data_IF_837348358747
#
_entry.id   IF_837348358747
#
_cell.length_a   1.000
_cell.length_b   1.000
_cell.length_c   1.000
_cell.angle_alpha   90.00
_cell.angle_beta   90.00
_cell.angle_gamma   90.00
#
_symmetry.space_group_name_H-M   'P 1'
#
loop_
_entity.id
_entity.type
_entity.pdbx_description
1 polymer ?
#
# COMPACT_ATOMS: atom_id res chain seq x y z
N UNK A 1 13.13 -0.19 -0.33
CA UNK A 1 11.50 -0.61 -0.68
C UNK A 1 10.70 1.12 -0.90
N UNK A 2 9.76 0.11 -1.63
CA UNK A 2 8.59 1.16 -1.78
C UNK A 2 7.70 0.63 -0.86
N UNK A 3 7.14 1.76 -0.08
CA UNK A 3 6.44 2.17 1.12
C UNK A 3 5.45 3.17 0.85
N UNK A 4 4.04 2.49 0.46
CA UNK A 4 2.72 3.71 0.07
C UNK A 4 1.58 3.80 1.30
N UNK A 5 1.20 4.82 0.99
CA UNK A 5 0.45 4.86 1.92
C UNK A 5 -1.27 5.31 0.95
N UNK A 6 -2.43 4.61 1.59
CA UNK A 6 -3.75 4.66 0.94
C UNK A 6 -4.68 5.68 2.00
N UNK A 7 -5.16 6.23 1.51
CA UNK A 7 -6.20 6.64 2.74
C UNK A 7 -7.52 7.36 2.17
N UNK A 8 -8.38 7.09 2.88
CA UNK A 8 -9.88 7.80 2.65
C UNK A 8 -9.61 9.12 3.02
N UNK A 9 -10.02 10.65 2.93
CA UNK A 9 -9.92 11.57 4.15
C UNK A 9 -11.43 11.64 3.94
N UNK A 10 -11.66 12.45 5.18
CA UNK A 10 -12.61 13.11 5.77
C UNK A 10 -13.79 13.41 4.77
N UNK A 11 -13.16 14.35 4.12
CA UNK A 11 -14.82 14.60 2.70
C UNK A 11 -15.15 13.18 1.32
N UNK A 12 -13.88 12.29 2.08
CA UNK A 12 -14.35 10.99 1.08
C UNK A 12 -13.53 10.96 0.11
N UNK A 13 -12.45 12.05 -0.70
CA UNK A 13 -11.40 11.86 -1.43
C UNK A 13 -10.41 10.76 -1.25
N UNK A 14 -9.80 10.33 -1.90
CA UNK A 14 -8.60 9.25 -1.66
C UNK A 14 -7.46 10.38 -1.81
N UNK A 15 -6.55 9.79 -1.03
CA UNK A 15 -5.06 10.21 -1.12
C UNK A 15 -4.14 9.07 -0.80
N UNK A 16 -2.95 9.34 -1.43
CA UNK A 16 -1.53 8.02 -1.83
C UNK A 16 -0.79 9.44 -1.13
N UNK A 17 -0.17 8.53 -0.41
CA UNK A 17 1.55 8.82 -0.01
C UNK A 17 2.70 8.21 0.17
N UNK A 18 3.41 8.59 -0.18
CA UNK A 18 4.75 7.69 -0.54
C UNK A 18 5.75 7.98 0.62
N UNK A 19 6.08 6.82 1.73
CA UNK A 19 6.92 6.98 2.86
C UNK A 19 8.81 6.75 2.54
N UNK A 20 8.44 5.42 1.57
CA UNK A 20 9.97 5.45 1.60
C UNK A 20 9.87 5.24 -0.10
N UNK A 21 10.51 5.01 -0.89
CA UNK A 21 11.17 4.52 -2.29
C UNK A 21 12.69 3.81 -2.39
N UNK A 22 12.86 2.76 -3.07
CA UNK A 22 14.23 3.02 -3.47
C UNK A 22 15.34 4.17 -4.43
N UNK A 23 16.72 4.07 -3.50
CA UNK A 23 17.13 5.24 -4.22
C UNK A 23 17.26 4.48 -6.15
N UNK A 24 17.31 5.94 -6.87
CA UNK A 24 17.24 6.59 -8.10
C UNK A 24 15.72 6.26 -8.92
N UNK A 25 15.52 6.06 -7.92
CA UNK A 25 13.84 6.53 -8.32
C UNK A 25 13.36 7.74 -8.09
N UNK A 26 12.84 8.39 -9.17
CA UNK A 26 12.57 9.68 -9.35
C UNK A 26 10.52 9.81 -8.51
N UNK A 27 10.20 8.60 -8.66
CA UNK A 27 8.85 8.25 -8.02
C UNK A 27 8.11 9.17 -7.77
N UNK A 28 7.16 9.71 -8.76
CA UNK A 28 6.29 10.35 -8.44
C UNK A 28 4.72 9.52 -7.99
N UNK A 29 3.63 9.74 -7.10
CA UNK A 29 2.92 8.59 -6.96
C UNK A 29 1.25 8.86 -7.96
N UNK A 30 1.94 9.76 -8.75
CA UNK A 30 0.80 11.08 -9.83
C UNK A 30 0.29 10.01 -10.46
N UNK A 31 0.84 8.64 -11.18
CA UNK A 31 0.55 8.04 -12.19
C UNK A 31 -0.58 7.01 -11.41
N UNK A 32 -0.23 6.64 -9.97
CA UNK A 32 -1.02 5.90 -8.90
C UNK A 32 -2.74 6.19 -9.15
N UNK A 33 -3.26 5.18 -9.35
CA UNK A 33 -4.97 5.66 -8.84
C UNK A 33 -5.42 5.25 -7.99
N UNK A 34 -6.09 6.02 -7.07
CA UNK A 34 -6.60 5.42 -6.09
C UNK A 34 -8.53 5.57 -5.86
N UNK A 35 -9.19 4.75 -5.93
CA UNK A 35 -10.66 4.72 -5.47
C UNK A 35 -10.89 4.49 -4.26
N UNK A 36 -11.88 5.18 -3.77
CA UNK A 36 -12.28 4.66 -2.37
C UNK A 36 -13.89 5.38 -2.33
N UNK A 37 -14.48 3.71 -1.32
CA UNK A 37 -16.02 3.76 -1.10
C UNK A 37 -16.40 3.56 -0.21
N UNK A 38 -17.51 3.90 0.41
CA UNK A 38 -17.86 3.71 1.66
C UNK A 38 -19.21 3.40 1.98
N UNK A 39 -19.69 2.25 2.23
CA UNK A 39 -21.34 1.84 2.69
C UNK A 39 -21.30 1.96 4.53
N UNK A 40 -21.91 3.07 4.05
CA UNK A 40 -22.71 2.84 5.51
C UNK A 40 -23.15 1.84 6.72
N UNK A 41 -24.32 1.27 5.56
CA UNK A 41 -25.31 -0.29 5.99
C UNK A 41 -24.55 -0.93 6.76
N UNK A 42 -23.53 -1.74 5.66
CA UNK A 42 -22.34 -2.71 5.56
C UNK A 42 -21.34 -1.88 6.56
N UNK A 43 -21.13 -0.96 7.17
CA UNK A 43 -19.66 -0.61 7.50
C UNK A 43 -18.47 -0.62 6.87
N UNK A 44 -19.01 -0.83 5.50
CA UNK A 44 -17.72 -1.40 4.94
C UNK A 44 -16.61 0.02 4.17
N UNK A 45 -15.39 0.18 4.19
CA UNK A 45 -14.81 1.10 3.18
C UNK A 45 -14.00 -0.19 2.39
N UNK A 46 -13.97 0.44 0.99
CA UNK A 46 -13.19 -0.64 -0.38
C UNK A 46 -12.27 0.31 -0.52
N UNK A 47 -11.09 0.00 -0.89
CA UNK A 47 -10.13 0.87 -1.68
C UNK A 47 -9.54 -0.14 -2.76
N UNK A 48 -9.31 0.55 -3.89
CA UNK A 48 -9.03 -0.04 -5.28
C UNK A 48 -8.25 0.48 -5.79
N UNK A 49 -6.85 -0.20 -5.63
CA UNK A 49 -5.18 1.11 -6.09
C UNK A 49 -4.56 -0.27 -7.20
N UNK A 50 -4.94 1.09 -8.57
CA UNK A 50 -4.32 0.90 -9.57
C UNK A 50 -2.69 1.36 -10.07
N UNK A 51 -1.66 0.35 -9.83
CA UNK A 51 -0.03 0.97 -9.59
C UNK A 51 0.42 0.33 -10.61
N UNK A 52 0.57 1.31 -11.62
CA UNK A 52 1.82 0.78 -12.83
C UNK A 52 2.46 0.56 -12.37
N UNK A 53 3.08 -0.47 -13.17
CA UNK A 53 4.72 -1.47 -13.22
C UNK A 53 5.63 -0.54 -13.32
N UNK A 54 5.97 0.09 -14.09
CA UNK A 54 7.04 1.17 -14.60
C UNK A 54 7.38 2.64 -13.44
N UNK A 55 5.91 2.72 -13.25
CA UNK A 55 5.75 3.68 -11.88
C UNK A 55 6.94 3.18 -10.28
N UNK A 56 6.68 2.12 -9.91
CA UNK A 56 7.70 1.23 -9.17
C UNK A 56 8.78 0.80 -9.69
N UNK A 57 9.25 0.76 -10.66
CA UNK A 57 10.50 0.00 -11.21
C UNK A 57 10.18 -1.25 -11.71
N UNK A 58 8.61 -1.74 -11.47
CA UNK A 58 8.82 -3.32 -11.69
C UNK A 58 8.82 -3.39 -13.22
N UNK A 59 9.01 -4.68 -13.53
CA UNK A 59 9.19 -5.43 -15.42
C UNK A 59 8.32 -6.26 -14.91
N UNK A 60 7.41 -7.01 -16.61
CA UNK A 60 7.22 -8.18 -16.32
C UNK A 60 8.07 -8.89 -15.72
N UNK A 61 9.23 -9.35 -16.16
CA UNK A 61 10.58 -10.30 -15.55
C UNK A 61 10.44 -10.36 -14.08
N UNK A 62 10.69 -9.43 -13.76
CA UNK A 62 10.28 -8.84 -12.13
C UNK A 62 9.48 -9.57 -11.37
N UNK A 63 8.20 -8.78 -12.06
CA UNK A 63 7.10 -9.63 -11.70
C UNK A 63 6.43 -10.96 -11.64
N UNK A 64 7.23 -11.68 -12.51
CA UNK A 64 6.88 -13.22 -12.84
C UNK A 64 7.92 -14.12 -11.64
N UNK A 65 9.31 -13.20 -11.54
CA UNK A 65 10.22 -13.67 -11.01
C UNK A 65 9.74 -13.66 -9.34
N UNK A 66 9.02 -13.19 -8.73
CA UNK A 66 8.41 -12.73 -7.57
C UNK A 66 8.80 -11.62 -7.36
N UNK A 67 8.07 -10.53 -6.19
CA UNK A 67 8.30 -9.46 -5.21
C UNK A 67 8.15 -9.95 -4.06
N UNK A 68 8.78 -9.11 -3.02
CA UNK A 68 8.22 -8.78 -1.47
C UNK A 68 6.86 -8.38 -1.38
N UNK A 69 6.19 -8.43 -1.07
CA UNK A 69 4.59 -7.69 -0.53
C UNK A 69 4.05 -8.09 0.73
N UNK A 70 3.76 -6.68 1.02
CA UNK A 70 3.10 -6.64 2.32
C UNK A 70 1.64 -5.64 2.62
N UNK A 71 0.96 -5.87 3.56
CA UNK A 71 -0.01 -4.44 3.42
C UNK A 71 -0.32 -4.62 4.98
N UNK A 72 -0.98 -3.71 5.50
CA UNK A 72 -1.83 -3.17 6.91
C UNK A 72 -2.40 -2.60 6.16
N UNK A 73 -3.29 -2.61 7.06
CA UNK A 73 -4.94 -1.86 7.54
C UNK A 73 -4.71 -1.39 8.53
N UNK A 74 -4.04 -0.33 9.00
CA UNK A 74 -4.29 0.46 10.61
C UNK A 74 -5.85 0.82 10.86
N UNK A 75 -6.25 0.90 11.92
CA UNK A 75 -7.28 1.72 12.81
C UNK A 75 -6.72 2.56 13.41
N UNK A 76 -7.37 4.06 13.18
CA UNK A 76 -6.67 4.88 13.39
C UNK A 76 -7.54 6.02 13.42
N UNK A 77 -8.09 6.38 14.65
CA UNK A 77 -8.43 7.52 15.71
C UNK A 77 -8.35 9.43 15.12
N UNK A 78 -7.29 9.22 14.25
CA UNK A 78 -6.65 10.70 14.44
C UNK A 78 -5.71 10.82 14.75
N UNK A 79 -5.43 11.25 15.97
CA UNK A 79 -4.18 11.40 16.69
C UNK A 79 -3.33 10.27 17.01
N UNK A 80 -4.01 9.09 16.97
CA UNK A 80 -2.52 7.74 17.05
C UNK A 80 -3.33 6.62 16.58
N UNK A 81 -2.54 5.60 15.77
CA UNK A 81 -3.03 4.30 15.50
C UNK A 81 -3.10 3.65 16.84
N UNK A 82 -4.38 3.07 16.89
CA UNK A 82 -4.91 2.13 17.95
C UNK A 82 -4.67 0.52 18.01
N UNK A 83 -4.60 0.58 16.31
CA UNK A 83 -4.18 -1.17 16.06
C UNK A 83 -3.82 -1.52 14.70
N UNK A 84 -3.65 -2.35 14.52
CA UNK A 84 -3.87 -2.41 12.75
C UNK A 84 -3.70 -4.19 12.41
N UNK A 85 -4.23 -4.17 11.50
CA UNK A 85 -3.98 -5.78 10.89
C UNK A 85 -2.55 -5.77 9.68
N UNK A 86 -2.36 -6.92 9.94
CA UNK A 86 -1.10 -6.94 9.02
C UNK A 86 -1.74 -8.39 7.87
N UNK A 87 -0.76 -8.63 6.96
CA UNK A 87 -1.06 -10.08 5.79
C UNK A 87 0.07 -11.00 6.02
N UNK A 88 1.25 -9.94 6.48
CA UNK A 88 2.32 -10.88 6.65
C UNK A 88 2.92 -10.14 8.22
N UNK A 89 3.58 -11.22 8.86
CA UNK A 89 4.42 -10.28 9.88
C UNK A 89 6.03 -9.32 9.63
N UNK A 90 6.16 -8.81 10.63
CA UNK A 90 7.46 -8.20 10.16
C UNK A 90 6.89 -6.60 9.78
N UNK A 91 5.84 -5.94 9.27
CA UNK A 91 5.46 -4.33 8.90
C UNK A 91 4.17 -4.05 9.78
N UNK A 92 4.76 -2.75 10.31
CA UNK A 92 3.88 -2.24 11.80
C UNK A 92 4.50 -2.72 13.19
N UNK A 93 5.59 -3.28 13.14
CA UNK A 93 6.07 -3.49 14.61
C UNK A 93 7.82 -3.50 14.66
N UNK A 94 8.65 -4.23 13.44
CA UNK A 94 9.65 -4.04 13.49
C UNK A 94 10.02 -3.55 11.73
N UNK A 95 9.55 -3.38 10.87
CA UNK A 95 9.55 -3.59 9.56
C UNK A 95 10.42 -3.98 9.38
N UNK A 96 10.58 -5.29 9.40
CA UNK A 96 11.49 -6.02 8.99
C UNK A 96 10.72 -7.12 7.32
N UNK A 97 11.62 -6.43 6.48
CA UNK A 97 11.16 -7.35 4.62
C UNK A 97 11.33 -8.36 4.62
N UNK A 98 12.23 -9.20 5.48
CA UNK A 98 12.43 -10.20 5.56
C UNK A 98 11.50 -11.41 5.56
N UNK A 99 10.61 -10.96 6.18
CA UNK A 99 9.33 -11.56 6.47
C UNK A 99 8.38 -11.54 5.74
N UNK A 100 8.30 -10.85 4.76
CA UNK A 100 7.32 -10.08 3.76
C UNK A 100 7.13 -11.74 2.84
N UNK A 101 6.35 -12.16 2.58
CA UNK A 101 5.88 -13.19 1.43
C UNK A 101 6.43 -12.76 0.17
N UNK A 102 6.58 -13.78 -0.33
CA UNK A 102 6.91 -13.49 -2.57
C UNK A 102 5.79 -13.90 -3.11
N UNK A 103 5.33 -12.92 -3.43
CA UNK A 103 3.71 -12.80 -4.27
C UNK A 103 4.69 -12.72 -5.78
N UNK A 104 4.30 -13.93 -6.67
CA UNK A 104 4.61 -13.89 -8.38
C UNK A 104 3.26 -13.01 -9.02
N UNK A 105 3.22 -12.42 -9.75
CA UNK A 105 2.33 -12.13 -10.82
C UNK A 105 2.79 -12.46 -12.22
N UNK A 106 1.64 -13.25 -12.64
CA UNK A 106 1.56 -13.79 -13.72
C UNK A 106 1.13 -13.08 -14.93
#
# INVERSE_FOLDING_TARGET
MWKLGLARLADGSPEIFCWSRPAGFSGTTASIQLRTERDEEKKQTIYEAKIPFETIGLTPEIAAAGIRFNLIVNDNVGDRREGFLALAPGLGIADEDAFYPIVNLE
#
